data_IF_760570107545
#
_entry.id   IF_760570107545
#
_cell.length_a   1.000
_cell.length_b   1.000
_cell.length_c   1.000
_cell.angle_alpha   90.00
_cell.angle_beta   90.00
_cell.angle_gamma   90.00
#
_symmetry.space_group_name_H-M   'P 1'
#
loop_
_entity.id
_entity.type
_entity.pdbx_description
1 polymer ?
#
# COMPACT_ATOMS: atom_id res chain seq x y z
N UNK A 1 10.62 -10.93 -12.59
CA UNK A 1 9.73 -9.75 -12.14
C UNK A 1 10.23 -9.64 -10.75
N UNK A 2 10.32 -8.33 -10.22
CA UNK A 2 11.04 -8.01 -8.80
C UNK A 2 9.88 -8.56 -8.01
N UNK A 3 9.84 -9.14 -6.54
CA UNK A 3 9.22 -9.51 -5.91
C UNK A 3 8.89 -8.31 -4.89
N UNK A 4 7.68 -7.65 -4.76
CA UNK A 4 7.86 -6.60 -3.58
C UNK A 4 7.49 -7.09 -2.66
N UNK A 5 7.66 -5.94 -1.84
CA UNK A 5 7.07 -6.29 -0.50
C UNK A 5 6.27 -5.66 0.27
N UNK A 6 5.40 -6.38 0.92
CA UNK A 6 3.99 -5.48 1.29
C UNK A 6 4.45 -5.34 3.08
N UNK A 7 3.56 -4.25 2.92
CA UNK A 7 3.75 -3.46 4.53
C UNK A 7 2.92 -4.40 5.51
N UNK A 8 3.24 -4.42 6.54
CA UNK A 8 2.84 -5.73 7.76
C UNK A 8 2.21 -4.78 8.78
N UNK A 9 1.58 -4.99 9.61
CA UNK A 9 1.47 -4.22 11.19
C UNK A 9 2.99 -4.63 12.00
N UNK A 10 3.02 -3.84 12.63
CA UNK A 10 4.46 -3.81 13.81
C UNK A 10 4.67 -5.00 14.57
N UNK A 11 3.57 -6.32 14.48
CA UNK A 11 3.62 -7.47 14.76
C UNK A 11 4.29 -8.07 14.01
N UNK A 12 4.05 -8.37 12.39
CA UNK A 12 4.16 -8.84 11.07
C UNK A 12 3.27 -9.97 11.15
N UNK A 13 1.69 -9.61 11.77
CA UNK A 13 1.06 -10.88 11.35
C UNK A 13 0.00 -10.78 10.33
N UNK A 14 -0.51 -8.84 10.48
CA UNK A 14 -1.22 -8.94 9.61
C UNK A 14 -0.88 -7.44 8.80
N UNK A 15 -1.42 -8.00 7.33
CA UNK A 15 -1.27 -6.78 6.16
C UNK A 15 -1.80 -5.67 7.23
N UNK A 16 -0.66 -4.51 6.66
CA UNK A 16 -1.65 -3.02 7.07
C UNK A 16 -2.37 -2.64 6.14
N UNK A 17 -3.79 -2.51 6.41
CA UNK A 17 -4.94 -1.72 5.24
C UNK A 17 -4.90 -0.26 5.47
N UNK A 18 -5.34 0.36 4.55
CA UNK A 18 -5.76 1.67 4.13
C UNK A 18 -6.73 1.89 4.02
N UNK A 19 -7.61 2.68 4.26
CA UNK A 19 -9.01 3.26 3.36
C UNK A 19 -9.25 4.34 3.13
N UNK A 20 -10.04 4.28 2.05
CA UNK A 20 -10.03 6.23 1.41
C UNK A 20 -11.74 6.25 2.06
N UNK A 21 -11.68 7.47 3.00
CA UNK A 21 -13.19 7.44 3.21
C UNK A 21 -13.94 8.44 2.42
N UNK A 22 -13.29 9.03 1.30
CA UNK A 22 -13.68 9.68 0.13
C UNK A 22 -14.74 8.93 -0.95
N UNK A 23 -15.92 9.12 -1.39
CA UNK A 23 -16.76 8.77 -2.44
C UNK A 23 -15.58 8.44 -3.61
N UNK A 24 -14.47 9.09 -3.94
CA UNK A 24 -13.93 8.81 -5.41
C UNK A 24 -12.92 7.75 -4.92
N UNK A 25 -13.34 6.75 -5.56
CA UNK A 25 -12.37 5.09 -5.14
C UNK A 25 -11.31 5.40 -6.21
N UNK A 26 -10.13 5.82 -6.30
CA UNK A 26 -9.51 6.00 -7.07
C UNK A 26 -9.11 4.46 -7.95
N UNK A 27 -9.24 3.64 -7.71
CA UNK A 27 -9.11 1.78 -8.19
C UNK A 27 -10.23 1.95 -8.99
N UNK A 28 -11.59 2.81 -9.20
CA UNK A 28 -12.45 2.78 -9.71
C UNK A 28 -13.35 1.12 -9.70
N UNK A 29 -12.95 0.21 -8.84
CA UNK A 29 -13.53 -1.04 -8.62
C UNK A 29 -14.64 -1.17 -7.48
N UNK A 30 -14.84 -0.24 -7.14
CA UNK A 30 -16.05 0.08 -5.44
C UNK A 30 -15.21 -0.31 -4.71
N UNK A 31 -14.00 -0.74 -4.53
CA UNK A 31 -13.42 -1.17 -3.23
C UNK A 31 -12.20 0.11 -2.86
N UNK A 32 -12.80 0.22 -1.03
CA UNK A 32 -12.15 1.81 -0.72
C UNK A 32 -11.07 1.08 0.29
N UNK A 33 -10.31 -0.16 0.30
CA UNK A 33 -9.52 -0.60 1.32
C UNK A 33 -8.17 -1.07 -0.21
N UNK A 34 -7.08 -0.59 0.58
CA UNK A 34 -5.77 -0.76 -0.45
C UNK A 34 -4.86 -1.09 0.63
N UNK A 35 -3.62 -2.06 0.14
CA UNK A 35 -2.28 -2.00 1.10
C UNK A 35 -0.93 -1.44 -0.21
N UNK A 36 0.01 -1.39 1.08
CA UNK A 36 1.42 -0.91 0.19
C UNK A 36 2.35 -1.74 -0.32
N UNK A 37 3.16 -1.73 -1.34
CA UNK A 37 3.88 -2.57 -1.80
C UNK A 37 5.10 -1.46 -1.99
N UNK A 38 6.31 -2.20 -1.87
CA UNK A 38 7.33 -1.30 -2.27
C UNK A 38 8.33 -2.78 -2.69
N UNK A 39 9.09 -1.99 -3.91
CA UNK A 39 9.92 -2.48 -4.71
C UNK A 39 11.61 -1.70 -4.74
N UNK A 40 11.90 -1.07 -3.47
CA UNK A 40 13.07 -1.27 -3.21
C UNK A 40 13.21 0.46 -3.56
N UNK A 41 12.66 0.71 -4.61
CA UNK A 41 12.48 2.25 -4.74
C UNK A 41 11.42 3.20 -4.26
N UNK A 42 10.47 2.64 -4.69
CA UNK A 42 8.97 3.71 -5.04
C UNK A 42 8.44 2.44 -3.83
N UNK A 43 6.99 3.26 -3.30
CA UNK A 43 5.90 2.90 -2.70
C UNK A 43 4.80 2.76 -3.60
N UNK A 44 3.57 1.55 -4.00
CA UNK A 44 2.61 1.50 -4.75
C UNK A 44 1.44 1.80 -3.89
N UNK A 45 0.63 2.01 -4.23
CA UNK A 45 -0.92 1.81 -3.11
C UNK A 45 -1.80 0.43 -4.17
N UNK A 46 -1.55 -0.50 -3.82
CA UNK A 46 -2.28 -1.49 -4.38
C UNK A 46 -3.49 -1.86 -3.94
N UNK A 47 -4.56 -2.05 -4.50
CA UNK A 47 -6.37 -2.51 -4.53
C UNK A 47 -6.13 -3.90 -3.74
N UNK A 48 -7.00 -3.83 -2.69
CA UNK A 48 -7.28 -5.33 -1.98
C UNK A 48 -8.06 -6.68 -2.68
N UNK A 49 -9.13 -5.44 -3.63
CA UNK A 49 -9.93 -5.88 -4.33
C UNK A 49 -9.51 -6.99 -5.72
N UNK A 50 -8.93 -6.27 -6.10
CA UNK A 50 -8.51 -6.20 -7.85
C UNK A 50 -7.09 -5.62 -8.42
N UNK A 51 -6.61 -5.74 -6.89
CA UNK A 51 -4.98 -6.11 -7.30
C UNK A 51 -4.15 -5.07 -8.08
N UNK A 52 -5.00 -4.13 -8.46
CA UNK A 52 -4.29 -2.97 -9.43
C UNK A 52 -3.63 -2.12 -8.43
N UNK A 53 -2.73 -1.63 -9.03
CA UNK A 53 -1.86 -0.32 -8.42
C UNK A 53 -2.54 1.14 -9.40
N UNK A 54 -3.09 1.60 -8.38
CA UNK A 54 -3.89 2.94 -8.57
C UNK A 54 -2.64 4.39 -8.33
N UNK A 55 -2.12 4.26 -7.36
CA UNK A 55 -1.27 5.40 -7.03
C UNK A 55 0.02 4.88 -6.68
N UNK A 56 1.53 5.90 -6.54
CA UNK A 56 2.85 6.08 -5.91
C UNK A 56 2.82 7.16 -5.11
N UNK A 57 3.37 6.55 -3.99
CA UNK A 57 3.18 7.69 -2.46
C UNK A 57 4.29 8.87 -3.17
N UNK A 58 4.03 9.59 -2.26
CA UNK A 58 5.50 10.56 -2.75
C UNK A 58 7.02 10.37 -1.95
N UNK A 59 7.55 11.09 -2.56
CA UNK A 59 9.19 10.59 -1.63
C UNK A 59 9.52 11.04 -0.20
N UNK A 60 8.76 11.96 0.26
CA UNK A 60 8.81 12.85 0.99
C UNK A 60 8.35 11.96 2.36
N UNK A 61 6.71 10.88 1.78
CA UNK A 61 6.14 10.43 3.28
C UNK A 61 7.17 8.94 2.69
N UNK A 62 7.63 8.74 1.51
CA UNK A 62 8.42 7.05 1.47
C UNK A 62 8.81 6.82 3.14
N UNK A 63 9.87 7.81 3.45
CA UNK A 63 11.13 7.45 4.31
C UNK A 63 10.17 7.03 6.10
N UNK A 64 8.86 7.37 5.97
CA UNK A 64 7.73 7.81 7.17
C UNK A 64 7.36 6.44 7.40
N UNK A 65 6.73 5.70 6.08
CA UNK A 65 6.01 4.31 5.76
C UNK A 65 7.11 3.77 5.75
N UNK A 66 8.01 3.78 5.63
CA UNK A 66 9.47 2.43 5.25
C UNK A 66 10.02 2.34 7.07
N UNK A 67 9.34 2.96 8.00
CA UNK A 67 9.57 2.90 9.10
C UNK A 67 8.55 2.76 9.93
N UNK A 68 7.34 2.62 9.65
CA UNK A 68 5.91 2.27 9.80
C UNK A 68 6.02 0.88 9.66
N UNK A 69 5.40 -0.66 10.77
CA UNK A 69 5.20 -1.31 10.67
C UNK A 69 5.91 -2.34 9.97
N UNK A 70 6.47 -3.50 9.50
CA UNK A 70 6.91 -4.84 8.78
C UNK A 70 7.21 -4.86 7.24
N UNK A 71 8.43 -4.49 6.60
CA UNK A 71 8.25 -5.39 5.13
C UNK A 71 8.32 -6.26 4.84
N UNK A 72 7.59 -7.42 4.56
CA UNK A 72 7.59 -8.64 3.48
C UNK A 72 7.71 -9.47 1.94
#
# INVERSE_FOLDING_TARGET
MIKRKIQYGKDGKWIHNYYFTNRNNPCGCDSNCYHLEYDGNKIFCACNACYREFAIIQKEQVKELLNDGVWK
#
